data_IF_002586109579
#
_entry.id   IF_002586109579
#
_cell.length_a   1.000
_cell.length_b   1.000
_cell.length_c   1.000
_cell.angle_alpha   90.00
_cell.angle_beta   90.00
_cell.angle_gamma   90.00
#
_symmetry.space_group_name_H-M   'P 1'
#
loop_
_entity.id
_entity.type
_entity.pdbx_description
1 polymer ?
#
# COMPACT_ATOMS: atom_id res chain seq x y z
N UNK A 1 -21.17 -7.60 0.44
CA UNK A 1 -20.74 -6.26 1.04
C UNK A 1 -19.11 -6.30 0.86
N UNK A 2 -18.65 -5.09 0.59
CA UNK A 2 -17.54 -4.74 -0.27
C UNK A 2 -16.47 -4.30 0.82
N UNK A 3 -16.54 -3.98 1.94
CA UNK A 3 -16.02 -4.01 3.04
C UNK A 3 -14.30 -4.59 3.60
N UNK A 4 -14.68 -6.06 3.02
CA UNK A 4 -14.19 -7.32 3.18
C UNK A 4 -12.79 -7.29 2.64
N UNK A 5 -12.80 -6.65 1.18
CA UNK A 5 -12.12 -6.64 0.09
C UNK A 5 -11.33 -4.99 -0.17
N UNK A 6 -11.15 -4.48 0.92
CA UNK A 6 -10.32 -3.09 1.11
C UNK A 6 -8.98 -3.02 1.80
N UNK A 7 -7.94 -3.23 1.24
CA UNK A 7 -7.02 -3.30 1.99
C UNK A 7 -6.64 -1.24 2.53
N UNK A 8 -6.13 -1.34 3.19
CA UNK A 8 -6.35 -0.22 4.48
C UNK A 8 -5.01 0.10 5.36
N UNK A 9 -4.68 1.38 5.69
CA UNK A 9 -3.92 1.60 6.68
C UNK A 9 -4.25 3.07 7.12
N UNK A 10 -3.96 3.20 8.70
CA UNK A 10 -4.68 3.96 9.38
C UNK A 10 -3.89 3.89 11.22
N UNK A 11 -3.93 5.41 11.82
CA UNK A 11 -3.29 5.42 13.02
C UNK A 11 -1.68 4.94 13.03
N UNK A 12 -1.76 4.20 14.10
CA UNK A 12 -0.38 4.00 14.75
C UNK A 12 0.35 2.97 13.93
N UNK A 13 0.44 3.30 12.80
CA UNK A 13 0.90 1.76 11.91
C UNK A 13 0.51 0.58 11.68
N UNK A 14 -0.88 0.51 11.75
CA UNK A 14 -1.93 -0.27 11.69
C UNK A 14 -2.07 -0.48 10.07
N UNK A 15 -2.48 -1.77 9.83
CA UNK A 15 -2.43 -2.22 8.54
C UNK A 15 -3.53 -3.68 8.56
N UNK A 16 -4.13 -3.50 6.88
CA UNK A 16 -5.64 -4.04 6.93
C UNK A 16 -5.31 -4.71 5.33
N UNK A 17 -5.18 -6.34 5.41
CA UNK A 17 -4.90 -6.78 3.71
C UNK A 17 -6.04 -6.59 3.47
N UNK A 18 -6.19 -7.22 2.11
CA UNK A 18 -7.49 -7.14 1.09
C UNK A 18 -8.71 -8.79 1.11
N UNK A 19 -7.86 -9.67 2.22
CA UNK A 19 -8.58 -11.09 2.73
C UNK A 19 -8.92 -10.24 4.13
N UNK A 20 -8.30 -9.50 4.53
CA UNK A 20 -8.85 -8.62 6.37
C UNK A 20 -7.90 -9.59 7.41
N UNK A 21 -6.90 -9.48 7.12
CA UNK A 21 -5.85 -10.03 8.15
C UNK A 21 -5.34 -8.49 8.60
N UNK A 22 -4.95 -8.21 9.87
CA UNK A 22 -4.90 -7.14 10.37
C UNK A 22 -3.47 -7.26 11.06
N UNK A 23 -2.26 -5.98 10.62
CA UNK A 23 -0.62 -6.10 11.49
C UNK A 23 -0.58 -4.54 11.75
N UNK A 24 0.34 -4.96 12.83
CA UNK A 24 1.31 -3.64 13.02
C UNK A 24 2.58 -3.71 12.32
N UNK A 25 2.71 -2.78 12.01
CA UNK A 25 4.15 -2.82 11.04
C UNK A 25 4.95 -1.21 11.55
N UNK A 26 6.18 -0.87 12.67
CA UNK A 26 6.56 0.40 12.80
C UNK A 26 8.13 0.62 11.84
N UNK A 27 7.55 0.21 10.06
CA UNK A 27 8.46 0.67 9.42
C UNK A 27 8.41 2.04 8.98
N UNK A 28 9.82 3.08 9.09
CA UNK A 28 9.89 4.13 8.46
C UNK A 28 10.22 4.16 7.36
N UNK A 29 10.94 3.26 6.06
CA UNK A 29 11.27 3.24 5.20
C UNK A 29 10.13 3.12 4.03
N UNK A 30 10.13 3.49 3.08
CA UNK A 30 9.37 3.82 1.83
C UNK A 30 8.97 1.89 1.72
N UNK A 31 7.57 1.35 1.47
CA UNK A 31 7.42 0.24 1.25
C UNK A 31 6.35 -0.26 0.57
N UNK A 32 6.02 -1.33 -0.43
CA UNK A 32 5.12 -1.76 -1.20
C UNK A 32 4.06 -1.78 -0.70
N UNK A 33 3.32 -1.05 -0.59
CA UNK A 33 1.35 -0.96 0.18
C UNK A 33 1.11 -2.21 -0.52
N UNK A 34 0.78 -1.90 -2.19
CA UNK A 34 0.40 -2.86 -3.15
C UNK A 34 1.11 -2.98 -4.26
N UNK A 35 1.48 -4.15 -4.83
CA UNK A 35 2.30 -3.88 -6.40
C UNK A 35 1.44 -5.46 -6.97
N UNK A 36 2.01 -4.94 -8.45
CA UNK A 36 0.66 -6.06 -9.39
C UNK A 36 2.49 -7.41 -9.53
N UNK A 37 2.35 -7.93 -9.24
CA UNK A 37 3.31 -9.22 -8.79
C UNK A 37 3.47 -9.85 -10.49
N UNK A 38 2.29 -9.72 -11.27
CA UNK A 38 1.87 -10.59 -12.90
C UNK A 38 3.41 -10.57 -13.63
N UNK A 39 3.73 -9.38 -13.81
CA UNK A 39 4.85 -8.49 -14.80
C UNK A 39 5.75 -7.76 -14.38
N UNK A 40 6.88 -8.42 -14.92
CA UNK A 40 8.29 -7.36 -14.89
C UNK A 40 7.37 -5.70 -14.61
N UNK A 41 7.04 -5.05 -15.68
CA UNK A 41 6.30 -3.78 -15.39
C UNK A 41 4.52 -3.73 -15.01
N UNK A 42 4.88 -3.31 -13.77
CA UNK A 42 3.24 -4.09 -12.85
C UNK A 42 2.14 -3.00 -13.43
N UNK A 43 1.17 -3.09 -13.97
CA UNK A 43 0.15 -2.35 -14.12
C UNK A 43 -0.30 -1.24 -13.32
N UNK A 44 -0.18 -1.51 -12.02
CA UNK A 44 0.10 -0.74 -11.10
C UNK A 44 0.43 -0.72 -9.49
N UNK A 45 1.20 -0.20 -9.02
CA UNK A 45 1.74 -0.06 -7.89
C UNK A 45 1.43 0.98 -6.70
N UNK A 46 1.67 0.80 -5.39
CA UNK A 46 1.54 1.55 -4.52
C UNK A 46 2.47 1.36 -3.74
N UNK A 47 2.80 2.65 -3.29
CA UNK A 47 3.98 2.79 -2.83
C UNK A 47 3.79 3.88 -1.62
N UNK A 48 4.22 3.17 -0.09
CA UNK A 48 3.64 4.63 1.24
C UNK A 48 5.14 4.57 1.96
N UNK A 49 5.66 5.65 2.31
CA UNK A 49 6.58 5.93 3.29
C UNK A 49 5.76 6.91 4.69
N UNK A 50 6.14 6.44 6.22
CA UNK A 50 6.03 7.13 6.89
C UNK A 50 6.76 7.53 7.81
N UNK A 51 6.71 8.79 8.58
CA UNK A 51 7.59 9.46 9.63
C UNK A 51 7.79 8.14 10.67
N UNK A 52 9.09 8.63 11.98
CA UNK A 52 9.24 8.22 12.86
C UNK A 52 7.64 8.50 13.74
N UNK A 53 7.38 9.67 13.31
CA UNK A 53 5.51 10.12 14.47
C UNK A 53 4.52 9.12 13.88
N UNK A 54 4.77 8.02 12.82
CA UNK A 54 3.79 7.29 12.10
C UNK A 54 2.92 7.85 11.53
N UNK A 55 3.23 9.34 10.97
CA UNK A 55 2.35 10.40 9.69
C UNK A 55 3.10 9.34 8.32
N UNK A 56 2.05 10.00 7.37
CA UNK A 56 1.98 9.40 6.37
C UNK A 56 2.82 10.87 5.33
N UNK A 57 4.46 10.36 5.18
CA UNK A 57 4.66 11.51 4.54
C UNK A 57 4.91 11.45 2.99
N UNK A 58 4.86 10.25 1.86
CA UNK A 58 4.55 9.99 0.94
C UNK A 58 3.73 8.95 0.50
N UNK A 59 2.75 9.06 -0.43
CA UNK A 59 2.33 8.00 -1.11
C UNK A 59 2.74 8.46 -2.65
N UNK A 60 2.88 7.28 -3.46
CA UNK A 60 3.23 7.44 -4.81
C UNK A 60 2.49 6.01 -5.30
N UNK A 61 1.55 6.20 -6.36
CA UNK A 61 0.36 5.93 -7.17
C UNK A 61 0.75 5.72 -8.33
N UNK A 62 1.38 4.46 -9.19
CA UNK A 62 1.56 4.12 -10.52
C UNK A 62 0.40 3.22 -10.88
N UNK A 63 -0.48 4.05 -12.50
CA UNK A 63 -0.91 3.02 -12.97
C UNK A 63 -0.54 3.48 -14.55
N UNK A 64 -0.13 2.19 -15.07
CA UNK A 64 0.29 2.22 -16.23
C UNK A 64 -0.95 2.26 -17.45
N UNK A 65 -1.38 3.59 -17.97
CA UNK A 65 -1.54 3.83 -19.07
C UNK A 65 -1.03 2.49 -20.53
N UNK A 66 -1.88 2.35 -21.23
CA UNK A 66 -1.76 1.67 -22.36
C UNK A 66 -1.48 2.40 -23.23
N UNK A 67 -0.17 2.45 -23.28
CA UNK A 67 0.85 3.07 -24.54
C UNK A 67 0.10 2.05 -26.01
N UNK A 68 -0.27 2.99 -27.03
CA UNK A 68 -1.47 2.31 -28.13
C UNK A 68 -0.27 2.20 -29.60
#
# INVERSE_FOLDING_TARGET
NHVNNICSMWGNFHFKTFDGDFYQFPGTCEYKLVYDCKDPSPWFSVYVKRSESSKISRVSVTIKSFEI
#
